data_IF_878736273159
#
_entry.id   IF_878736273159
#
_cell.length_a   1.000
_cell.length_b   1.000
_cell.length_c   1.000
_cell.angle_alpha   90.00
_cell.angle_beta   90.00
_cell.angle_gamma   90.00
#
_symmetry.space_group_name_H-M   'P 1'
#
loop_
_entity.id
_entity.type
_entity.pdbx_description
1 polymer ?
#
# COMPACT_ATOMS: atom_id res chain seq x y z
N UNK A 1 4.11 -7.09 24.26
CA UNK A 1 4.11 -6.06 24.49
C UNK A 1 3.33 -5.07 23.57
N UNK A 2 2.89 -4.02 24.05
CA UNK A 2 2.22 -2.58 23.43
C UNK A 2 3.05 -1.77 22.60
N UNK A 3 3.17 -1.75 21.52
CA UNK A 3 4.32 -0.86 20.69
C UNK A 3 3.89 0.85 20.92
N UNK A 4 4.21 1.05 21.83
CA UNK A 4 4.01 2.82 22.24
C UNK A 4 3.99 3.31 20.66
N UNK A 5 2.97 4.06 20.19
CA UNK A 5 3.13 4.89 19.31
C UNK A 5 3.93 6.26 19.77
N UNK A 6 5.43 6.13 18.65
CA UNK A 6 5.72 7.04 19.60
C UNK A 6 5.36 8.42 18.22
N UNK A 7 5.04 9.08 19.32
CA UNK A 7 5.28 10.85 18.76
C UNK A 7 4.46 10.90 17.57
N UNK A 8 2.81 11.96 17.93
CA UNK A 8 1.82 12.70 17.68
C UNK A 8 2.66 13.01 16.10
N UNK A 9 1.91 12.78 14.94
CA UNK A 9 2.68 13.20 13.66
C UNK A 9 2.46 14.54 13.30
N UNK A 10 1.89 15.08 13.67
CA UNK A 10 2.37 16.70 14.19
C UNK A 10 4.09 16.77 14.41
N UNK A 11 4.28 16.14 15.17
CA UNK A 11 5.67 16.36 15.93
C UNK A 11 6.86 15.74 14.70
N UNK A 12 6.53 15.37 13.99
CA UNK A 12 7.33 14.51 12.85
C UNK A 12 7.47 16.02 11.74
N UNK A 13 6.05 16.64 11.41
CA UNK A 13 6.78 17.99 10.80
C UNK A 13 7.06 18.98 11.48
N UNK A 14 6.91 19.34 12.81
CA UNK A 14 7.29 20.24 13.33
C UNK A 14 8.23 20.25 14.09
N UNK A 15 9.19 19.80 13.89
CA UNK A 15 10.52 19.44 14.12
C UNK A 15 11.85 20.22 13.85
N UNK A 16 11.04 21.66 13.51
CA UNK A 16 12.58 22.57 12.94
C UNK A 16 12.48 23.19 12.01
N UNK A 17 11.33 23.72 11.03
CA UNK A 17 11.07 24.93 10.75
C UNK A 17 9.53 25.03 10.07
N UNK A 18 8.84 25.61 10.32
CA UNK A 18 7.32 25.95 9.07
C UNK A 18 7.66 25.83 8.03
N UNK A 19 7.08 24.54 7.40
CA UNK A 19 7.15 24.60 5.37
C UNK A 19 6.91 25.62 5.31
N UNK A 20 7.98 26.56 4.98
CA UNK A 20 7.46 27.41 3.72
C UNK A 20 7.04 26.95 2.19
N UNK A 21 5.85 27.77 2.00
CA UNK A 21 5.64 27.01 0.24
C UNK A 21 6.78 26.98 -0.59
N UNK A 22 7.64 27.70 -0.30
CA UNK A 22 8.83 27.52 -1.06
C UNK A 22 9.90 26.74 -0.78
N UNK A 23 9.75 25.77 0.34
CA UNK A 23 10.17 24.58 0.50
C UNK A 23 9.85 23.49 -0.17
N UNK A 24 8.67 23.62 -0.88
CA UNK A 24 7.92 22.40 -1.72
C UNK A 24 8.72 22.36 -3.55
N UNK A 25 9.64 23.56 -3.28
CA UNK A 25 10.04 23.10 -4.60
C UNK A 25 11.45 22.72 -4.79
N UNK A 26 12.01 22.43 -3.46
CA UNK A 26 13.42 22.17 -2.71
C UNK A 26 13.30 20.42 -3.33
N UNK A 27 13.72 19.58 -3.96
CA UNK A 27 13.43 18.60 -4.54
C UNK A 27 13.76 18.07 -3.17
N UNK A 28 14.87 17.94 -2.63
CA UNK A 28 15.13 16.86 -0.94
C UNK A 28 13.85 17.07 -0.10
N UNK A 29 12.97 18.04 0.05
CA UNK A 29 12.29 18.39 1.07
C UNK A 29 10.80 17.56 0.10
N UNK A 30 10.65 18.02 -0.87
CA UNK A 30 9.51 17.15 -1.33
C UNK A 30 9.48 15.41 -1.18
N UNK A 31 10.79 14.92 -1.57
CA UNK A 31 11.47 13.68 -1.49
C UNK A 31 10.97 13.12 0.00
N UNK A 32 10.85 13.92 0.66
CA UNK A 32 11.21 13.55 2.41
C UNK A 32 9.76 13.36 2.50
N UNK A 33 8.91 14.79 2.38
CA UNK A 33 7.51 14.75 2.19
C UNK A 33 6.77 13.11 1.73
N UNK A 34 6.95 12.91 0.73
CA UNK A 34 6.63 11.97 -0.40
C UNK A 34 6.84 11.03 0.51
N UNK A 35 8.18 10.08 1.16
CA UNK A 35 8.93 9.56 1.50
C UNK A 35 7.77 8.90 3.08
N UNK A 36 7.74 10.08 3.99
CA UNK A 36 6.88 9.85 5.27
C UNK A 36 5.47 10.24 5.19
N UNK A 37 5.06 10.10 4.13
CA UNK A 37 3.73 10.09 3.97
C UNK A 37 3.32 8.50 3.08
N UNK A 38 4.21 8.37 2.54
CA UNK A 38 4.25 6.72 1.86
C UNK A 38 3.73 5.68 2.75
N UNK A 39 5.43 6.29 3.68
CA UNK A 39 5.66 5.48 4.97
C UNK A 39 4.17 5.26 5.73
N UNK A 40 3.85 6.28 6.07
CA UNK A 40 2.39 6.77 7.09
C UNK A 40 1.04 5.50 6.35
N UNK A 41 1.21 5.68 4.82
CA UNK A 41 -0.03 5.42 4.16
C UNK A 41 0.32 3.86 4.61
N UNK A 42 1.32 3.37 3.88
CA UNK A 42 1.55 1.81 4.25
C UNK A 42 1.18 1.68 5.63
N UNK A 43 1.64 2.34 6.55
CA UNK A 43 1.28 1.50 8.35
C UNK A 43 0.10 1.86 8.23
N UNK A 44 -0.98 2.37 7.69
CA UNK A 44 -2.62 2.64 7.50
C UNK A 44 -3.02 1.09 6.81
N UNK A 45 -2.69 1.11 5.84
CA UNK A 45 -2.64 -0.19 4.77
C UNK A 45 -2.74 -1.45 5.44
N UNK A 46 -1.94 -1.66 6.09
CA UNK A 46 -1.27 -2.84 6.94
C UNK A 46 -2.34 -3.01 7.87
N UNK A 47 -3.72 -2.03 8.93
CA UNK A 47 -4.45 -2.18 9.08
C UNK A 47 -5.57 -2.80 8.57
N UNK A 48 -5.91 -2.93 7.22
CA UNK A 48 -7.11 -3.50 6.61
C UNK A 48 -7.20 -4.98 6.87
N UNK A 49 -8.56 -5.63 7.36
CA UNK A 49 -8.39 -6.51 7.80
C UNK A 49 -8.68 -7.11 7.24
N UNK A 50 -7.83 -8.26 6.26
CA UNK A 50 -8.49 -9.18 5.70
C UNK A 50 -9.49 -10.27 5.67
N UNK A 51 -10.40 -10.27 5.70
CA UNK A 51 -11.68 -10.90 6.30
C UNK A 51 -11.54 -11.93 5.33
N UNK A 52 -11.33 -13.47 5.80
CA UNK A 52 -11.24 -14.82 5.39
C UNK A 52 -12.87 -14.89 5.25
N UNK A 53 -13.35 -15.77 4.01
CA UNK A 53 -14.47 -16.39 4.14
C UNK A 53 -14.89 -17.49 4.98
N UNK A 54 -15.58 -18.17 6.17
CA UNK A 54 -15.28 -19.25 6.59
C UNK A 54 -15.84 -20.42 5.87
N UNK A 55 -16.33 -20.45 4.82
CA UNK A 55 -16.59 -21.44 3.64
C UNK A 55 -15.49 -21.69 2.98
N UNK A 56 -14.08 -20.88 3.15
CA UNK A 56 -13.07 -20.93 2.26
C UNK A 56 -12.03 -21.93 1.90
N UNK A 57 -12.24 -23.13 3.70
CA UNK A 57 -11.65 -23.98 3.78
C UNK A 57 -12.54 -25.34 3.76
N UNK A 58 -13.52 -25.21 2.62
CA UNK A 58 -14.31 -26.37 2.31
C UNK A 58 -13.84 -26.61 0.77
N UNK A 59 -13.08 -25.67 0.18
CA UNK A 59 -12.13 -26.15 -1.17
C UNK A 59 -10.63 -26.68 -1.02
N UNK A 60 -10.41 -26.68 -1.99
CA UNK A 60 -8.82 -28.02 -2.34
C UNK A 60 -7.66 -26.98 -2.13
N UNK A 61 -6.62 -27.91 -1.46
CA UNK A 61 -5.32 -27.52 -1.11
C UNK A 61 -4.72 -26.14 -1.67
N UNK A 62 -5.20 -26.24 -2.82
CA UNK A 62 -4.66 -25.19 -4.16
C UNK A 62 -5.07 -23.83 -3.92
N UNK A 63 -6.50 -23.37 -2.75
CA UNK A 63 -6.82 -22.34 -2.41
C UNK A 63 -6.61 -21.82 -1.56
N UNK A 64 -6.31 -22.66 -0.13
CA UNK A 64 -5.13 -22.26 0.64
C UNK A 64 -3.89 -21.71 0.42
N UNK A 65 -3.06 -22.43 -0.67
CA UNK A 65 -2.30 -21.72 -1.08
C UNK A 65 -2.03 -20.11 -1.48
N UNK A 66 -3.20 -20.16 -2.36
CA UNK A 66 -4.05 -18.71 -3.00
C UNK A 66 -4.11 -17.85 -2.09
N UNK A 67 -4.55 -17.92 -0.76
CA UNK A 67 -5.18 -17.40 0.39
C UNK A 67 -3.61 -17.10 0.81
N UNK A 68 -2.73 -18.02 1.42
CA UNK A 68 -1.45 -17.84 2.08
C UNK A 68 -0.71 -16.53 1.60
N UNK A 69 -0.58 -16.80 0.17
CA UNK A 69 -0.27 -15.91 -1.33
C UNK A 69 -0.49 -14.62 -0.99
N UNK A 70 -1.92 -14.18 -1.09
CA UNK A 70 -3.00 -13.00 -0.71
C UNK A 70 -2.46 -12.53 0.53
N UNK A 71 -2.12 -13.38 1.41
CA UNK A 71 -2.21 -12.48 3.20
C UNK A 71 -0.36 -11.86 3.09
N UNK A 72 0.52 -12.85 2.69
CA UNK A 72 1.72 -12.46 2.37
C UNK A 72 1.67 -11.33 1.24
N UNK A 73 0.82 -11.30 0.41
CA UNK A 73 1.47 -9.33 -0.49
C UNK A 73 0.68 -8.75 0.18
N UNK A 74 -0.53 -8.61 0.53
CA UNK A 74 -1.21 -7.91 1.66
C UNK A 74 -0.40 -7.16 2.96
N UNK A 75 0.25 -8.36 3.41
CA UNK A 75 1.72 -7.99 4.74
C UNK A 75 2.60 -7.05 4.58
N UNK A 76 3.16 -6.95 3.06
CA UNK A 76 3.92 -6.32 2.29
C UNK A 76 3.59 -4.88 1.69
N UNK A 77 2.30 -4.38 1.80
CA UNK A 77 1.73 -3.28 1.41
C UNK A 77 0.86 -3.64 -0.14
N UNK A 78 0.23 -4.72 -0.25
CA UNK A 78 -0.72 -5.01 -1.20
C UNK A 78 -0.50 -5.53 -2.78
N UNK A 79 -0.63 -5.24 -2.98
CA UNK A 79 -0.97 -5.30 -4.89
C UNK A 79 0.14 -4.52 -5.57
N UNK A 80 0.06 -3.36 -5.12
CA UNK A 80 0.64 -2.20 -5.44
C UNK A 80 2.11 -2.25 -5.48
N UNK A 81 2.86 -2.29 -4.37
CA UNK A 81 4.07 -2.43 -3.78
C UNK A 81 4.66 -3.77 -4.50
N UNK A 82 4.42 -4.98 -4.06
CA UNK A 82 4.48 -5.85 -5.19
C UNK A 82 5.17 -5.83 -6.15
N UNK A 83 4.51 -4.93 -7.32
CA UNK A 83 4.11 -4.47 -8.42
C UNK A 83 5.78 -3.93 -8.96
N UNK A 84 5.68 -2.88 -7.88
CA UNK A 84 7.21 -1.86 -7.53
C UNK A 84 8.43 -2.85 -7.37
N UNK A 85 8.21 -3.51 -6.63
CA UNK A 85 9.57 -4.66 -6.38
C UNK A 85 9.27 -5.39 -7.72
N UNK A 86 8.81 -6.06 -8.01
CA UNK A 86 8.75 -6.65 -9.69
C UNK A 86 9.40 -5.12 -10.70
N UNK A 87 8.86 -4.49 -10.79
CA UNK A 87 9.34 -3.20 -11.30
C UNK A 87 11.00 -3.15 -10.95
N UNK A 88 11.36 -3.30 -9.99
CA UNK A 88 12.63 -2.71 -9.31
C UNK A 88 13.46 -4.65 -9.50
N UNK A 89 13.04 -5.31 -9.47
CA UNK A 89 13.65 -6.32 -9.78
C UNK A 89 14.55 -6.52 -11.63
N UNK A 90 12.97 -5.97 -12.05
CA UNK A 90 13.55 -6.27 -13.32
C UNK A 90 14.47 -5.26 -14.05
N UNK A 91 14.17 -4.09 -13.64
CA UNK A 91 15.33 -2.77 -13.78
C UNK A 91 16.56 -3.32 -13.49
N UNK A 92 17.21 -4.01 -11.90
CA UNK A 92 18.30 -4.22 -11.64
C UNK A 92 18.87 -5.71 -12.25
N UNK A 93 18.28 -6.06 -13.33
CA UNK A 93 18.65 -7.32 -14.04
C UNK A 93 18.58 -8.70 -13.18
N UNK A 94 17.80 -8.32 -11.91
CA UNK A 94 17.93 -9.68 -11.07
C UNK A 94 16.65 -10.83 -11.66
N UNK A 95 15.73 -10.00 -12.38
CA UNK A 95 14.71 -11.23 -13.07
C UNK A 95 14.63 -10.50 -14.79
N UNK A 96 13.86 -11.46 -16.01
CA UNK A 96 14.28 -11.36 -16.86
C UNK A 96 12.66 -11.07 -16.70
N UNK A 97 12.46 -10.39 -18.42
CA UNK A 97 11.10 -9.59 -19.31
C UNK A 97 10.18 -10.51 -18.64
N UNK A 98 10.32 -11.79 -18.75
CA UNK A 98 9.60 -13.67 -19.18
C UNK A 98 8.99 -14.04 -17.33
N UNK A 99 10.07 -13.39 -16.16
CA UNK A 99 9.52 -13.55 -15.57
C UNK A 99 8.79 -12.57 -14.67
N UNK A 100 8.89 -11.93 -14.92
CA UNK A 100 8.20 -10.47 -14.30
C UNK A 100 7.23 -10.65 -15.07
N UNK A 101 6.48 -10.63 -16.22
CA UNK A 101 5.43 -10.77 -16.96
C UNK A 101 5.01 -12.27 -16.04
N UNK A 102 5.27 -13.19 -15.82
CA UNK A 102 4.73 -14.78 -15.15
C UNK A 102 4.32 -13.98 -13.66
N UNK A 103 5.40 -13.41 -12.77
CA UNK A 103 4.65 -12.53 -11.90
C UNK A 103 3.58 -12.06 -11.52
N UNK A 104 3.48 -10.84 -12.64
CA UNK A 104 2.57 -9.82 -12.62
C UNK A 104 0.98 -10.37 -13.13
N UNK A 105 0.95 -11.71 -13.81
CA UNK A 105 0.07 -12.31 -13.86
C UNK A 105 -0.83 -13.31 -13.20
N UNK A 106 0.51 -13.47 -12.33
CA UNK A 106 -0.07 -15.12 -10.91
C UNK A 106 -0.87 -13.68 -10.05
N UNK A 107 -0.03 -12.73 -9.89
CA UNK A 107 -0.52 -11.64 -8.84
C UNK A 107 -1.62 -10.91 -9.25
N UNK A 108 -2.26 -11.24 -10.53
CA UNK A 108 -3.29 -10.72 -11.01
C UNK A 108 -4.45 -11.59 -10.80
N UNK A 109 -4.22 -12.53 -10.38
CA UNK A 109 -4.81 -14.11 -11.09
C UNK A 109 -5.54 -14.54 -9.48
N UNK A 110 -4.63 -13.98 -8.57
CA UNK A 110 -4.88 -14.35 -7.17
C UNK A 110 -5.65 -12.94 -6.43
N UNK A 111 -5.60 -11.86 -6.67
CA UNK A 111 -6.79 -10.41 -6.59
C UNK A 111 -8.43 -11.02 -7.76
N UNK A 112 -8.26 -11.33 -8.77
CA UNK A 112 -8.83 -11.80 -9.59
C UNK A 112 -10.19 -12.63 -8.99
N UNK A 113 -9.50 -13.90 -8.66
CA UNK A 113 -10.60 -15.13 -8.11
C UNK A 113 -11.39 -14.87 -6.86
N UNK A 114 -11.29 -12.98 -6.63
CA UNK A 114 -12.85 -12.77 -5.70
C UNK A 114 -12.73 -13.69 -4.35
N UNK A 115 -12.36 -14.37 -4.42
CA UNK A 115 -12.48 -15.53 -2.96
C UNK A 115 -12.23 -14.85 -1.34
N UNK A 116 -11.91 -13.40 -1.57
CA UNK A 116 -10.85 -12.96 -0.06
C UNK A 116 -11.77 -11.07 -0.27
N UNK A 117 -12.63 -10.80 0.87
CA UNK A 117 -13.14 -9.64 1.11
C UNK A 117 -11.74 -8.92 1.74
N UNK A 118 -10.88 -8.11 1.42
CA UNK A 118 -10.55 -7.10 1.74
C UNK A 118 -11.36 -6.06 2.44
N UNK A 119 -11.29 -5.99 3.73
CA UNK A 119 -12.40 -5.23 4.15
C UNK A 119 -11.51 -3.92 4.44
N UNK A 120 -11.42 -3.01 3.75
CA UNK A 120 -10.61 -1.81 3.84
C UNK A 120 -10.29 -1.04 5.63
N UNK A 121 -10.43 -0.83 6.57
CA UNK A 121 -9.94 -0.27 7.25
C UNK A 121 -11.00 1.16 7.41
N UNK A 122 -11.52 1.82 7.66
CA UNK A 122 -13.01 2.86 7.71
C UNK A 122 -11.50 3.95 8.13
N UNK A 123 -10.54 3.96 8.46
CA UNK A 123 -9.47 5.17 7.90
C UNK A 123 -8.92 5.21 7.00
N UNK A 124 -8.42 4.13 6.13
CA UNK A 124 -8.21 4.17 4.72
C UNK A 124 -9.82 4.69 3.99
N UNK A 125 -10.79 4.30 4.11
CA UNK A 125 -11.76 4.83 3.17
C UNK A 125 -12.06 6.11 3.63
N UNK A 126 -11.90 6.83 4.70
CA UNK A 126 -12.23 8.19 5.24
C UNK A 126 -10.70 8.84 4.61
N UNK A 127 -9.71 8.57 4.21
CA UNK A 127 -8.25 9.06 3.86
C UNK A 127 -8.46 9.06 2.62
N UNK A 128 -9.01 7.96 1.61
CA UNK A 128 -9.44 8.15 0.23
C UNK A 128 -10.37 8.83 -0.03
N UNK A 129 -11.57 9.16 0.40
CA UNK A 129 -12.50 9.88 0.21
C UNK A 129 -12.21 11.83 0.77
N UNK A 130 -11.44 12.10 1.57
CA UNK A 130 -10.73 13.16 1.68
C UNK A 130 -9.58 13.99 0.51
N UNK A 131 -9.03 12.95 -0.02
CA UNK A 131 -7.96 12.88 -0.87
C UNK A 131 -8.68 13.13 -2.07
N UNK A 132 -9.74 12.69 -2.44
CA UNK A 132 -10.64 12.77 -3.81
C UNK A 132 -11.48 14.22 -3.72
N UNK A 133 -11.81 14.34 -2.30
CA UNK A 133 -12.37 15.97 -2.15
C UNK A 133 -11.25 16.71 -2.70
N UNK A 134 -9.74 16.62 -2.20
CA UNK A 134 -9.29 17.55 -2.33
C UNK A 134 -8.47 17.42 -4.35
N UNK A 135 -9.03 16.15 -4.41
CA UNK A 135 -8.49 16.34 -6.15
C UNK A 135 -9.98 16.86 -7.00
N UNK A 136 -10.85 16.58 -6.61
CA UNK A 136 -12.26 17.04 -7.14
C UNK A 136 -12.40 18.59 -7.29
N UNK A 137 -11.71 19.22 -6.07
CA UNK A 137 -11.67 21.13 -5.56
C UNK A 137 -10.69 21.58 -6.19
N UNK A 138 -9.79 20.89 -6.97
CA UNK A 138 -8.39 21.40 -7.57
C UNK A 138 -8.69 21.30 -9.13
N UNK A 139 -9.43 20.55 -9.18
CA UNK A 139 -10.13 20.40 -10.92
C UNK A 139 -11.04 21.15 -11.76
N UNK A 140 -11.64 22.18 -10.72
CA UNK A 140 -12.36 22.98 -10.98
C UNK A 140 -12.09 24.80 -11.58
N UNK A 141 -10.58 25.12 -11.96
CA UNK A 141 -10.33 26.19 -12.35
C UNK A 141 -9.11 25.92 -13.69
#
# INVERSE_FOLDING_TARGET
MKKKFKKNPHKRFTSNKELLVGDLFVKETYNRILSDWRGSYFEVLKKNKIKIPSNLFDGDVQNLNEILMLLGIESIGGKYELESQIRFAQKNNSIDKVKAHRFRKKVNSIYDNGRIIIEYHDLVKELDDKIDEVYYQNIVY
#
